data_IF_089392213011
#
_entry.id   IF_089392213011
#
_cell.length_a   1.000
_cell.length_b   1.000
_cell.length_c   1.000
_cell.angle_alpha   90.00
_cell.angle_beta   90.00
_cell.angle_gamma   90.00
#
_symmetry.space_group_name_H-M   'P 1'
#
loop_
_entity.id
_entity.type
_entity.pdbx_description
1 polymer ?
#
# COMPACT_ATOMS: atom_id res chain seq x y z
N UNK A 1 8.99 3.11 4.74
CA UNK A 1 8.78 2.04 3.30
C UNK A 1 7.23 1.69 2.96
N UNK A 2 6.65 0.63 3.81
CA UNK A 2 4.96 0.65 3.72
C UNK A 2 4.78 1.71 2.88
N UNK A 3 4.38 2.96 3.42
CA UNK A 3 3.86 4.45 3.67
C UNK A 3 4.22 4.83 2.21
N UNK A 4 5.57 4.66 1.86
CA UNK A 4 6.02 5.38 0.39
C UNK A 4 5.29 4.45 -0.78
N UNK A 5 4.82 3.16 -0.71
CA UNK A 5 3.86 2.85 -1.76
C UNK A 5 2.63 2.83 -1.20
N UNK A 6 1.92 3.51 -0.51
CA UNK A 6 0.64 3.76 -0.55
C UNK A 6 0.73 5.03 -1.01
N UNK A 7 1.95 6.34 -0.69
CA UNK A 7 1.96 7.83 -1.78
C UNK A 7 1.89 7.25 -3.50
N UNK A 8 2.70 6.52 -3.70
CA UNK A 8 3.03 6.06 -4.96
C UNK A 8 1.85 5.56 -5.43
N UNK A 9 1.36 4.68 -5.00
CA UNK A 9 -0.28 4.03 -5.19
C UNK A 9 -1.44 5.41 -5.57
N UNK A 10 -1.37 6.44 -4.65
CA UNK A 10 -2.52 7.34 -4.81
C UNK A 10 -2.11 7.79 -5.40
N UNK A 11 -0.96 8.05 -6.21
CA UNK A 11 -0.49 9.08 -7.26
C UNK A 11 -0.57 7.98 -8.94
N UNK A 12 -1.03 7.06 -8.85
CA UNK A 12 -1.06 5.83 -9.95
C UNK A 12 0.43 5.78 -10.92
N UNK A 13 1.52 6.11 -10.03
CA UNK A 13 2.55 5.86 -10.12
C UNK A 13 3.02 4.06 -10.30
N UNK A 14 2.21 3.57 -11.01
CA UNK A 14 2.66 1.76 -11.10
C UNK A 14 3.80 1.31 -10.93
N UNK A 15 4.79 2.45 -11.83
CA UNK A 15 6.05 1.13 -12.04
C UNK A 15 6.86 1.67 -11.03
N UNK A 16 7.08 2.77 -10.03
CA UNK A 16 7.97 2.79 -8.90
C UNK A 16 6.97 2.14 -7.92
N UNK A 17 5.48 2.29 -8.02
CA UNK A 17 4.82 1.16 -6.80
C UNK A 17 5.26 -0.57 -6.97
N UNK A 18 5.60 -0.78 -8.14
CA UNK A 18 6.39 -2.38 -8.91
C UNK A 18 7.49 -2.19 -7.81
N UNK A 19 8.14 -1.47 -8.53
CA UNK A 19 9.96 -1.22 -8.14
C UNK A 19 9.77 -1.08 -6.31
N UNK A 20 8.94 -0.59 -5.83
CA UNK A 20 9.12 -0.97 -4.23
C UNK A 20 8.69 -1.84 -3.31
N UNK A 21 7.73 -2.60 -4.26
CA UNK A 21 7.37 -3.89 -3.62
C UNK A 21 8.29 -4.75 -4.28
N UNK A 22 8.73 -5.20 -4.78
CA UNK A 22 10.04 -6.08 -5.25
C UNK A 22 11.17 -5.76 -4.02
N UNK A 23 11.55 -4.42 -4.16
CA UNK A 23 12.46 -4.31 -2.91
C UNK A 23 12.07 -4.32 -1.21
N UNK A 24 11.21 -4.68 -1.10
CA UNK A 24 10.41 -4.80 0.15
C UNK A 24 11.17 -5.75 1.13
N UNK A 25 11.85 -5.18 2.21
CA UNK A 25 12.96 -6.48 3.25
C UNK A 25 12.85 -5.19 4.41
N UNK A 26 13.47 -6.50 5.56
CA UNK A 26 14.40 -5.97 6.36
C UNK A 26 15.39 -5.20 6.29
N UNK A 27 15.92 -4.42 7.39
CA UNK A 27 16.29 -3.62 7.31
C UNK A 27 18.36 -4.18 7.40
N UNK A 28 18.47 -5.50 7.12
CA UNK A 28 19.48 -6.30 7.31
C UNK A 28 19.90 -7.34 7.00
N UNK A 29 20.67 -8.41 5.85
CA UNK A 29 20.73 -9.60 5.69
C UNK A 29 20.78 -9.90 4.34
N UNK A 30 21.82 -10.91 3.82
CA UNK A 30 21.42 -11.41 2.80
C UNK A 30 20.84 -11.56 1.64
N UNK A 31 19.20 -11.68 2.05
CA UNK A 31 18.17 -11.39 1.49
C UNK A 31 18.03 -10.11 0.78
N UNK A 32 18.78 -8.68 0.83
CA UNK A 32 18.85 -7.58 0.34
C UNK A 32 19.16 -7.62 -1.52
N UNK A 33 20.53 -8.82 -0.98
CA UNK A 33 21.53 -8.44 -2.18
C UNK A 33 20.70 -9.17 -3.69
N UNK A 34 20.19 -9.93 -3.01
CA UNK A 34 19.43 -11.27 -4.11
C UNK A 34 18.37 -10.53 -4.69
N UNK A 35 17.79 -9.85 -3.88
CA UNK A 35 16.12 -8.81 -4.39
C UNK A 35 16.23 -7.49 -4.87
N UNK A 36 17.93 -6.78 -4.70
CA UNK A 36 18.54 -5.82 -5.10
C UNK A 36 18.71 -6.01 -6.82
N UNK A 37 19.31 -7.18 -6.78
CA UNK A 37 19.28 -8.21 -8.10
C UNK A 37 18.11 -8.80 -9.01
N UNK A 38 17.14 -8.98 -8.25
CA UNK A 38 16.01 -9.38 -9.40
C UNK A 38 15.49 -7.83 -9.39
N UNK A 39 15.95 -6.78 -8.91
CA UNK A 39 15.23 -5.67 -9.09
C UNK A 39 15.80 -4.70 -10.28
N UNK A 40 17.03 -4.93 -10.40
CA UNK A 40 18.10 -4.49 -11.70
C UNK A 40 17.51 -5.65 -12.57
N UNK A 41 17.39 -6.59 -12.71
CA UNK A 41 16.64 -7.64 -13.62
C UNK A 41 15.77 -7.05 -14.25
N UNK A 42 14.67 -7.14 -13.52
CA UNK A 42 13.53 -6.54 -14.18
C UNK A 42 13.48 -4.91 -14.55
N UNK A 43 14.15 -4.12 -14.45
CA UNK A 43 14.37 -2.94 -14.39
C UNK A 43 15.15 -2.85 -15.49
N UNK A 44 16.28 -3.29 -15.54
CA UNK A 44 17.75 -2.46 -16.03
C UNK A 44 17.53 -3.66 -17.40
N UNK A 45 17.67 -5.15 -16.97
CA UNK A 45 18.51 -5.89 -17.92
C UNK A 45 16.87 -6.47 -19.03
N UNK A 46 16.04 -6.72 -18.05
CA UNK A 46 14.67 -6.82 -18.69
C UNK A 46 14.30 -8.42 -18.90
N UNK A 47 15.19 -9.37 -17.89
CA UNK A 47 15.56 -10.49 -18.31
C UNK A 47 14.18 -10.97 -16.84
N UNK A 48 12.87 -11.12 -17.18
CA UNK A 48 11.99 -11.40 -16.07
C UNK A 48 12.38 -12.96 -16.05
N UNK A 49 12.66 -14.11 -16.70
CA UNK A 49 12.99 -15.09 -16.56
C UNK A 49 13.69 -15.71 -15.86
N UNK A 50 15.23 -14.92 -15.59
CA UNK A 50 16.40 -15.16 -14.92
C UNK A 50 16.00 -14.66 -13.09
N UNK A 51 15.44 -13.00 -13.13
CA UNK A 51 14.46 -12.79 -12.65
C UNK A 51 13.30 -13.79 -11.51
N UNK A 52 12.51 -14.72 -12.26
CA UNK A 52 11.71 -15.38 -11.14
C UNK A 52 12.75 -16.51 -10.69
N UNK A 53 13.75 -17.23 -11.13
CA UNK A 53 13.98 -18.17 -11.19
C UNK A 53 15.20 -17.91 -9.42
N UNK A 54 15.42 -16.37 -9.51
CA UNK A 54 16.04 -16.04 -7.91
C UNK A 54 14.79 -15.95 -6.94
N UNK A 55 13.64 -16.01 -7.32
CA UNK A 55 12.57 -15.90 -6.65
C UNK A 55 12.08 -16.99 -5.16
N UNK A 56 12.22 -17.20 -4.12
CA UNK A 56 12.45 -17.97 -3.31
C UNK A 56 10.86 -18.34 -3.06
N UNK A 57 10.37 -19.66 -2.67
CA UNK A 57 8.85 -19.94 -1.97
C UNK A 57 8.24 -18.41 -0.87
N UNK A 58 8.91 -18.13 -0.56
CA UNK A 58 8.69 -16.86 0.53
C UNK A 58 8.32 -15.77 0.05
N UNK A 59 8.58 -15.24 -0.84
CA UNK A 59 8.30 -14.20 -1.71
C UNK A 59 7.30 -13.96 -2.63
N UNK A 60 5.70 -14.40 -2.31
CA UNK A 60 4.50 -14.43 -2.75
C UNK A 60 4.13 -13.31 -3.72
N UNK A 61 4.72 -12.05 -3.17
CA UNK A 61 4.23 -11.17 -3.75
C UNK A 61 5.03 -10.80 -5.02
N UNK A 62 6.30 -10.90 -4.86
CA UNK A 62 7.22 -10.85 -5.94
C UNK A 62 7.28 -11.87 -7.30
N UNK A 63 6.91 -13.11 -6.92
CA UNK A 63 6.85 -14.10 -7.72
C UNK A 63 5.58 -13.47 -8.53
N UNK A 64 3.93 -13.53 -7.91
CA UNK A 64 3.11 -12.83 -8.70
C UNK A 64 3.18 -11.90 -9.24
N UNK A 65 3.84 -10.45 -8.85
CA UNK A 65 4.08 -9.44 -9.78
C UNK A 65 5.07 -9.71 -11.44
N UNK A 66 6.35 -10.63 -10.96
CA UNK A 66 7.05 -11.33 -12.28
C UNK A 66 6.16 -11.82 -12.72
N UNK A 67 5.57 -12.84 -12.30
CA UNK A 67 4.84 -14.02 -13.54
C UNK A 67 3.68 -12.81 -14.21
N UNK A 68 3.14 -12.14 -13.43
CA UNK A 68 2.23 -10.95 -14.35
C UNK A 68 2.92 -10.34 -15.45
N UNK A 69 4.17 -9.62 -14.76
CA UNK A 69 4.98 -8.63 -16.21
C UNK A 69 5.45 -9.71 -17.09
N UNK A 70 5.65 -11.09 -16.92
CA UNK A 70 5.91 -11.89 -18.21
C UNK A 70 4.93 -12.07 -19.03
N UNK A 71 3.76 -12.40 -18.70
CA UNK A 71 2.83 -12.46 -19.24
C UNK A 71 2.41 -10.96 -20.09
N UNK A 72 2.29 -9.71 -19.55
CA UNK A 72 2.47 -8.82 -19.87
C UNK A 72 3.32 -7.47 -19.62
N UNK A 73 4.24 -7.68 -20.68
CA UNK A 73 5.55 -6.85 -20.59
C UNK A 73 4.71 -5.03 -20.77
N UNK A 74 5.23 -4.20 -19.43
CA UNK A 74 4.67 -2.58 -19.12
C UNK A 74 3.34 -2.99 -18.55
N UNK A 75 2.70 -3.54 -17.97
CA UNK A 75 1.54 -4.03 -17.48
C UNK A 75 1.29 -3.82 -15.81
N UNK A 76 2.39 -2.95 -15.68
CA UNK A 76 2.77 -2.76 -14.02
C UNK A 76 1.28 -2.48 -13.10
N UNK A 77 0.19 -2.24 -13.92
CA UNK A 77 -0.94 -2.07 -13.03
C UNK A 77 -1.75 -3.08 -12.60
N UNK A 78 -1.56 -3.64 -14.31
CA UNK A 78 -2.38 -4.90 -13.92
C UNK A 78 -2.13 -6.27 -13.07
N UNK A 79 -0.09 -5.88 -12.78
CA UNK A 79 0.76 -6.55 -12.14
C UNK A 79 0.00 -6.39 -10.78
N UNK A 80 -0.10 -5.03 -9.98
CA UNK A 80 -0.23 -4.79 -9.07
C UNK A 80 -1.67 -4.96 -8.70
N UNK A 81 -2.74 -5.12 -9.56
CA UNK A 81 -4.04 -5.94 -9.11
C UNK A 81 -4.21 -7.25 -9.08
N UNK A 82 -3.38 -7.99 -9.30
CA UNK A 82 -2.94 -9.10 -8.97
C UNK A 82 -2.78 -9.95 -7.85
N UNK A 83 -2.33 -8.27 -7.13
CA UNK A 83 -2.20 -8.87 -5.69
C UNK A 83 -3.24 -9.27 -4.44
N UNK A 84 -3.65 -9.44 -3.60
CA UNK A 84 -4.66 -9.75 -2.65
C UNK A 84 -4.81 -8.38 -2.25
N UNK A 85 -6.34 -8.35 -2.38
CA UNK A 85 -6.91 -6.89 -2.25
C UNK A 85 -6.69 -6.01 -0.83
N UNK A 86 -6.39 -7.66 0.16
CA UNK A 86 -5.44 -7.03 2.00
C UNK A 86 -4.63 -6.73 1.71
N UNK A 87 -3.90 -7.20 1.10
CA UNK A 87 -2.47 -6.74 1.01
C UNK A 87 -2.43 -5.02 0.34
N UNK A 88 -3.18 -4.81 -0.91
CA UNK A 88 -3.43 -3.41 -1.21
C UNK A 88 -3.92 -2.81 -0.38
N UNK A 89 -4.66 -3.02 0.12
CA UNK A 89 -5.15 -1.71 1.77
C UNK A 89 -4.32 -1.78 2.93
N UNK A 90 -3.83 -2.82 2.72
CA UNK A 90 -2.44 -1.90 4.00
C UNK A 90 -1.23 -0.84 3.69
N UNK A 91 -1.43 -0.69 1.94
CA UNK A 91 -0.01 -0.11 1.70
C UNK A 91 -1.24 1.14 1.70
N UNK A 92 -2.32 1.77 1.61
CA UNK A 92 -3.54 2.75 1.60
C UNK A 92 -3.30 3.09 3.02
N UNK A 93 -3.75 2.09 3.68
CA UNK A 93 -3.33 2.25 5.15
C UNK A 93 -2.48 2.97 6.05
N UNK A 94 -1.64 2.20 5.51
CA UNK A 94 -0.62 2.93 6.08
C UNK A 94 0.62 4.02 5.66
N UNK A 95 0.07 4.79 4.60
CA UNK A 95 -0.23 5.86 4.23
C UNK A 95 -0.94 7.23 5.06
N UNK A 96 -2.22 6.68 5.40
CA UNK A 96 -3.37 7.30 6.19
C UNK A 96 -2.57 7.38 7.47
N UNK A 97 -2.14 6.51 8.00
CA UNK A 97 -1.59 6.55 9.33
C UNK A 97 -0.75 7.36 9.18
N UNK A 98 0.44 7.60 8.78
CA UNK A 98 1.56 8.32 8.44
C UNK A 98 1.11 10.01 8.21
N UNK A 99 -0.34 10.49 7.85
CA UNK A 99 -0.48 11.67 7.34
C UNK A 99 -1.13 11.64 8.87
N UNK A 100 -2.09 11.22 9.24
CA UNK A 100 -2.36 11.15 10.83
C UNK A 100 -1.50 11.66 11.92
N UNK A 101 0.04 10.38 12.06
CA UNK A 101 0.76 10.64 12.68
C UNK A 101 1.24 12.27 12.18
N UNK A 102 1.44 12.45 11.48
CA UNK A 102 2.21 13.90 11.30
C UNK A 102 1.27 15.29 11.51
N UNK A 103 -0.10 14.97 11.41
CA UNK A 103 -1.16 16.03 11.63
C UNK A 103 -1.31 16.11 13.60
N UNK A 104 -1.34 14.97 14.03
CA UNK A 104 -1.73 14.52 15.14
C UNK A 104 -0.48 15.39 16.16
N UNK A 105 0.82 15.09 16.02
CA UNK A 105 1.88 15.29 16.53
C UNK A 105 2.14 16.90 16.35
N UNK A 106 1.90 17.14 15.49
CA UNK A 106 2.03 18.55 14.69
C UNK A 106 0.82 19.67 15.70
N UNK A 107 -0.72 18.78 16.04
CA UNK A 107 -1.37 19.58 17.14
C UNK A 107 -1.11 19.39 17.84
N UNK A 108 -0.50 18.59 18.92
CA UNK A 108 -0.54 17.87 19.95
C UNK A 108 1.04 19.01 20.23
N UNK A 109 1.69 19.57 19.47
CA UNK A 109 3.17 19.99 19.44
C UNK A 109 2.78 21.64 19.68
N UNK A 110 1.21 22.17 18.88
CA UNK A 110 1.65 23.50 18.87
C UNK A 110 0.30 23.95 19.74
N UNK A 111 -0.55 22.26 20.18
CA UNK A 111 -1.55 23.39 21.41
C UNK A 111 -1.50 22.73 22.50
N UNK A 112 -0.80 21.44 23.06
CA UNK A 112 -0.86 20.67 23.83
C UNK A 112 -2.31 19.81 23.75
N UNK A 113 -2.52 19.32 25.13
CA UNK A 113 -3.64 18.59 24.95
C UNK A 113 -4.98 19.26 25.23
N UNK A 114 -5.30 20.46 24.96
CA UNK A 114 -6.30 21.39 25.30
C UNK A 114 -7.02 20.92 24.04
N UNK A 115 -8.83 21.09 24.18
CA UNK A 115 -9.52 20.91 23.57
C UNK A 115 -9.55 22.08 22.96
N UNK A 116 -9.82 22.76 21.73
CA UNK A 116 -10.13 23.47 21.16
C UNK A 116 -11.31 23.87 19.95
N UNK A 117 -11.56 24.91 20.22
CA UNK A 117 -12.54 25.26 19.60
C UNK A 117 -12.29 24.83 17.78
N UNK A 118 -13.43 24.05 16.87
CA UNK A 118 -13.25 23.57 15.56
C UNK A 118 -12.30 22.29 15.75
N UNK A 119 -11.81 21.25 17.17
CA UNK A 119 -11.47 20.07 17.12
C UNK A 119 -12.62 19.57 17.12
N UNK A 120 -12.35 17.92 15.78
CA UNK A 120 -13.23 16.79 15.77
C UNK A 120 -12.92 16.08 16.95
N UNK A 121 -14.76 16.23 17.78
CA UNK A 121 -15.34 14.73 18.68
C UNK A 121 -15.96 14.14 18.46
N UNK A 122 -15.69 12.94 18.67
CA UNK A 122 -16.82 11.85 17.83
C UNK A 122 -17.65 11.55 18.93
N UNK A 123 -18.85 11.56 18.96
CA UNK A 123 -20.03 11.39 19.88
C UNK A 123 -20.53 9.94 19.52
N UNK A 124 -19.47 9.14 19.84
CA UNK A 124 -19.96 7.53 20.05
C UNK A 124 -21.27 7.39 20.45
N UNK A 125 -21.99 7.26 19.79
CA UNK A 125 -23.66 6.74 20.78
C UNK A 125 -23.28 5.54 19.80
N UNK A 126 -23.39 3.98 20.67
CA UNK A 126 -24.01 2.61 20.72
C UNK A 126 -24.25 2.06 19.05
N UNK A 127 -23.56 2.56 17.92
CA UNK A 127 -23.92 1.41 16.52
C UNK A 127 -22.99 1.58 16.00
N UNK A 128 -21.60 0.93 16.61
CA UNK A 128 -20.51 0.82 15.75
C UNK A 128 -20.53 -0.74 15.30
N UNK A 129 -21.59 -1.78 15.03
CA UNK A 129 -21.82 -2.79 14.15
C UNK A 129 -21.41 -2.73 13.10
N UNK A 130 -21.22 -1.43 12.18
CA UNK A 130 -21.16 -1.36 11.05
C UNK A 130 -19.70 -0.66 10.16
N UNK A 131 -18.46 -2.07 10.61
CA UNK A 131 -17.60 -1.77 9.61
C UNK A 131 -17.20 -3.27 9.70
N UNK A 132 -17.93 -4.39 9.50
CA UNK A 132 -17.71 -5.82 8.81
C UNK A 132 -17.19 -5.65 7.57
N UNK A 133 -15.58 -6.11 7.67
CA UNK A 133 -15.59 -6.32 6.15
C UNK A 133 -16.29 -7.28 5.46
N UNK A 134 -17.04 -7.45 4.79
CA UNK A 134 -17.28 -7.81 3.09
C UNK A 134 -16.19 -8.46 2.48
N UNK A 135 -15.65 -9.80 2.19
CA UNK A 135 -14.82 -10.17 1.44
C UNK A 135 -15.63 -9.84 0.08
N UNK A 136 -16.43 -9.14 -0.41
CA UNK A 136 -17.02 -9.74 -1.58
C UNK A 136 -16.96 -7.82 -2.40
N UNK A 137 -16.43 -6.99 -2.26
CA UNK A 137 -16.04 -5.65 -2.90
C UNK A 137 -16.83 -4.79 -3.12
N UNK A 138 -18.38 -4.75 -2.77
CA UNK A 138 -19.02 -3.65 -2.88
C UNK A 138 -19.21 -2.36 -1.71
N UNK A 139 -18.61 -1.47 -2.06
CA UNK A 139 -19.11 -0.05 -1.54
C UNK A 139 -20.53 -0.04 -1.70
N UNK A 140 -21.40 0.26 -0.49
CA UNK A 140 -22.39 0.98 -0.36
C UNK A 140 -22.66 2.74 -0.71
N UNK A 141 -22.53 3.33 -1.72
CA UNK A 141 -22.63 4.63 -1.33
C UNK A 141 -24.08 5.22 -1.19
N UNK A 142 -23.67 5.66 0.72
CA UNK A 142 -24.79 6.62 1.11
C UNK A 142 -24.65 8.12 0.67
N UNK A 143 -25.63 8.68 -0.14
CA UNK A 143 -25.34 9.65 -0.22
C UNK A 143 -26.82 10.31 0.49
N UNK A 144 -26.92 10.97 1.61
CA UNK A 144 -28.47 11.67 2.12
C UNK A 144 -27.65 12.74 2.20
N UNK A 145 -28.36 14.06 1.21
CA UNK A 145 -28.33 15.00 1.61
C UNK A 145 -28.98 15.73 2.70
N UNK A 146 -28.10 16.54 3.63
CA UNK A 146 -29.04 17.21 4.54
C UNK A 146 -29.55 18.42 4.29
N UNK A 147 -31.00 18.44 3.68
CA UNK A 147 -31.83 19.32 3.77
C UNK A 147 -32.37 19.92 5.15
N UNK A 148 -32.32 21.39 5.41
CA UNK A 148 -32.00 21.98 6.22
C UNK A 148 -32.88 21.58 7.45
#
# INVERSE_FOLDING_TARGET
MTQTIGKEVIKQNWKEVIRLILCQHPRSGVGRDRKEKITKLVFEDNDLEAALDLVEPRDRLEKVVIQSLIRQPNGYNNAFYKISRNTRIIYIHAYQSYIWNKVTSARLKKFGNKILIGDLVSTISDTASDVLEDDDGKFKEAYREVIV
#
